data_IF_737302418382
#
_entry.id   IF_737302418382
#
_cell.length_a   1.000
_cell.length_b   1.000
_cell.length_c   1.000
_cell.angle_alpha   90.00
_cell.angle_beta   90.00
_cell.angle_gamma   90.00
#
_symmetry.space_group_name_H-M   'P 1'
#
loop_
_entity.id
_entity.type
_entity.pdbx_description
1 polymer ?
#
# COMPACT_ATOMS: atom_id res chain seq x y z
N UNK A 1 -19.31 10.43 8.34
CA UNK A 1 -18.00 9.67 7.72
C UNK A 1 -17.53 8.07 6.83
N UNK A 2 -17.04 8.00 6.23
CA UNK A 2 -16.86 7.27 5.68
C UNK A 2 -15.51 6.44 5.79
N UNK A 3 -15.55 4.86 5.77
CA UNK A 3 -14.53 4.22 5.95
C UNK A 3 -14.18 3.38 4.85
N UNK A 4 -13.04 3.80 4.00
CA UNK A 4 -12.75 2.62 2.77
C UNK A 4 -11.56 1.73 3.41
N UNK A 5 -11.65 0.50 3.37
CA UNK A 5 -10.66 -0.89 3.74
C UNK A 5 -10.30 -1.19 2.44
N UNK A 6 -8.92 -1.53 2.67
CA UNK A 6 -8.45 -2.58 1.54
C UNK A 6 -8.36 -1.74 0.16
N UNK A 7 -7.90 -0.24 -0.07
CA UNK A 7 -8.42 0.79 -1.81
C UNK A 7 -7.47 -0.38 -2.36
N UNK A 8 -6.13 -0.86 -2.06
CA UNK A 8 -5.66 -1.38 -3.34
C UNK A 8 -5.92 -2.41 -3.54
N UNK A 9 -7.35 -2.88 -3.17
CA UNK A 9 -7.63 -4.57 -3.90
C UNK A 9 -8.89 -4.10 -4.67
N UNK A 10 -9.36 -3.08 -4.53
CA UNK A 10 -10.58 -2.00 -5.48
C UNK A 10 -10.03 -2.30 -7.16
N UNK A 11 -10.48 -2.88 -7.54
CA UNK A 11 -9.78 -3.11 -9.19
C UNK A 11 -10.77 -2.25 -10.35
N UNK A 12 -9.88 -1.60 -11.01
CA UNK A 12 -10.30 -1.31 -12.49
C UNK A 12 -11.05 0.32 -12.19
N UNK A 13 -11.12 1.01 -13.13
CA UNK A 13 -12.16 1.95 -13.07
C UNK A 13 -13.57 1.84 -12.25
N UNK A 14 -14.15 1.05 -11.84
CA UNK A 14 -15.39 0.36 -10.63
C UNK A 14 -14.54 0.81 -9.52
N UNK A 15 -13.67 0.88 -9.00
CA UNK A 15 -13.42 1.09 -7.46
C UNK A 15 -13.14 2.55 -7.46
N UNK A 16 -12.21 3.51 -8.56
CA UNK A 16 -12.74 4.84 -8.67
C UNK A 16 -13.39 5.29 -8.86
N UNK A 17 -14.67 4.86 -9.62
CA UNK A 17 -15.90 5.31 -9.61
C UNK A 17 -16.80 5.94 -8.14
N UNK A 18 -16.44 4.51 -7.70
CA UNK A 18 -17.31 4.09 -6.29
C UNK A 18 -16.64 4.97 -5.48
N UNK A 19 -15.55 5.56 -5.22
CA UNK A 19 -14.89 6.59 -4.75
C UNK A 19 -15.31 7.73 -4.55
N UNK A 20 -15.67 8.43 -6.06
CA UNK A 20 -15.90 9.43 -6.68
C UNK A 20 -17.36 9.56 -6.13
N UNK A 21 -18.21 8.73 -5.68
CA UNK A 21 -19.57 8.76 -5.71
C UNK A 21 -19.60 9.15 -4.19
N UNK A 22 -18.65 8.55 -3.88
CA UNK A 22 -19.48 8.21 -2.20
C UNK A 22 -18.51 10.01 -1.45
N UNK A 23 -17.25 10.57 -2.24
CA UNK A 23 -16.70 12.01 -2.15
C UNK A 23 -17.82 13.00 -2.12
N UNK A 24 -18.59 12.52 -3.62
CA UNK A 24 -19.27 13.73 -3.83
C UNK A 24 -20.70 13.36 -2.99
N UNK A 25 -21.13 12.43 -2.36
CA UNK A 25 -22.13 12.37 -1.58
C UNK A 25 -22.22 13.25 -0.49
N UNK A 26 -21.20 13.29 0.06
CA UNK A 26 -20.00 13.81 1.61
C UNK A 26 -20.03 15.33 1.20
N UNK A 27 -19.95 16.20 0.10
CA UNK A 27 -20.22 17.35 0.00
C UNK A 27 -21.46 18.20 0.87
N UNK A 28 -22.80 17.31 1.01
CA UNK A 28 -23.60 18.15 1.23
C UNK A 28 -23.42 18.38 3.29
N UNK A 29 -22.27 17.51 3.52
CA UNK A 29 -22.22 17.30 5.24
C UNK A 29 -21.44 18.44 5.74
N UNK A 30 -21.67 19.31 6.76
CA UNK A 30 -20.86 19.98 7.38
C UNK A 30 -19.66 19.75 7.73
N UNK A 31 -19.30 18.91 8.40
CA UNK A 31 -17.95 17.71 8.27
C UNK A 31 -17.93 16.68 7.98
N UNK A 32 -17.54 16.30 6.29
CA UNK A 32 -17.20 15.37 5.79
C UNK A 32 -15.67 14.56 6.17
N UNK A 33 -15.76 13.29 6.07
CA UNK A 33 -14.51 12.70 6.68
C UNK A 33 -14.64 11.46 5.62
N UNK A 34 -13.52 11.46 5.17
CA UNK A 34 -13.74 9.68 4.06
C UNK A 34 -12.00 9.57 4.87
N UNK A 35 -11.80 8.04 5.32
CA UNK A 35 -10.87 7.46 5.96
C UNK A 35 -10.60 6.26 4.86
N UNK A 36 -9.20 6.25 3.83
CA UNK A 36 -8.85 5.38 3.05
C UNK A 36 -7.79 4.52 3.97
N UNK A 37 -7.81 3.43 4.10
CA UNK A 37 -6.61 2.89 4.62
C UNK A 37 -6.68 1.23 4.42
N UNK A 38 -5.35 1.28 3.81
CA UNK A 38 -4.56 0.11 2.74
C UNK A 38 -3.48 0.07 2.76
N UNK A 39 -2.55 -1.31 2.66
CA UNK A 39 -1.22 -1.92 2.16
C UNK A 39 -1.23 -1.56 0.93
N UNK A 40 0.06 -1.78 0.25
CA UNK A 40 0.38 -1.83 -1.29
C UNK A 40 -0.23 -3.03 -1.86
N UNK A 41 -0.45 -2.76 -3.01
CA UNK A 41 -0.90 -4.06 -4.36
C UNK A 41 -0.32 -4.31 -5.26
N UNK A 42 -1.26 -4.94 -6.12
CA UNK A 42 -0.49 -5.40 -7.51
C UNK A 42 -1.41 -4.61 -8.61
N UNK A 43 -2.62 -4.00 -8.66
CA UNK A 43 -3.48 -3.41 -9.26
C UNK A 43 -2.75 -1.84 -10.40
N UNK A 44 -3.17 -1.88 -11.43
CA UNK A 44 -2.54 -0.55 -11.82
C UNK A 44 -3.73 0.38 -11.93
N UNK A 45 -3.57 1.57 -12.16
CA UNK A 45 -4.46 2.42 -12.41
C UNK A 45 -5.73 2.90 -11.34
N UNK A 46 -5.78 1.78 -10.37
CA UNK A 46 -6.91 2.78 -9.70
C UNK A 46 -6.75 3.47 -8.50
N UNK A 47 -7.59 3.08 -7.57
CA UNK A 47 -7.56 4.36 -7.01
C UNK A 47 -6.79 4.22 -5.84
N UNK A 48 -5.79 3.43 -5.51
CA UNK A 48 -4.82 3.04 -5.08
C UNK A 48 -3.73 4.36 -5.47
N UNK A 49 -3.51 4.32 -6.60
CA UNK A 49 -2.75 4.83 -7.67
C UNK A 49 -2.86 6.37 -7.28
N UNK A 50 -3.76 6.44 -7.88
CA UNK A 50 -4.66 8.01 -7.36
C UNK A 50 -4.81 9.00 -6.51
N UNK A 51 -4.46 7.69 -5.43
CA UNK A 51 -4.27 8.31 -3.89
C UNK A 51 -3.18 8.51 -3.32
N UNK A 52 -1.69 7.62 -4.25
CA UNK A 52 -0.80 7.42 -3.83
C UNK A 52 -0.50 8.98 -4.61
N UNK A 53 -0.72 9.21 -5.47
CA UNK A 53 -0.42 10.21 -6.66
C UNK A 53 -0.27 11.43 -6.08
N UNK A 54 -1.87 11.28 -5.30
CA UNK A 54 -2.57 12.79 -4.84
C UNK A 54 -1.58 12.93 -3.49
N UNK A 55 -1.27 12.03 -2.83
CA UNK A 55 -0.56 12.19 -1.33
C UNK A 55 0.65 12.62 -1.31
N UNK A 56 1.43 11.91 -2.20
CA UNK A 56 2.84 11.97 -2.40
C UNK A 56 3.50 13.70 -3.23
N UNK A 57 2.25 14.36 -4.20
CA UNK A 57 2.60 15.76 -4.54
C UNK A 57 2.15 16.60 -3.06
N UNK A 58 1.12 16.07 -2.37
CA UNK A 58 0.98 16.77 -0.95
C UNK A 58 2.45 17.11 0.01
N UNK A 59 2.89 15.59 -0.08
CA UNK A 59 3.56 15.65 0.66
C UNK A 59 5.09 16.24 0.42
N UNK A 60 5.37 16.22 -1.07
CA UNK A 60 6.58 17.35 -1.58
C UNK A 60 6.10 18.49 -1.40
N UNK A 61 5.00 18.79 -0.96
CA UNK A 61 4.62 20.89 -1.56
C UNK A 61 4.40 20.95 -2.68
N UNK A 62 3.74 19.96 -3.90
CA UNK A 62 3.58 20.24 -4.98
C UNK A 62 2.25 20.31 -5.22
N UNK A 63 1.07 20.19 -4.20
CA UNK A 63 -0.21 20.20 -4.54
C UNK A 63 -1.06 21.52 -3.95
N UNK A 64 -2.02 21.94 -4.30
CA UNK A 64 -2.82 22.73 -3.44
C UNK A 64 -3.65 22.25 -2.69
N UNK A 65 -4.05 21.12 -2.21
CA UNK A 65 -5.16 20.37 -1.72
C UNK A 65 -5.15 20.37 -0.24
N UNK A 66 -6.15 20.93 0.25
CA UNK A 66 -6.25 21.43 1.97
C UNK A 66 -6.72 20.65 2.80
N UNK A 67 -7.44 19.63 1.80
CA UNK A 67 -8.22 18.80 2.51
C UNK A 67 -7.89 17.30 2.62
N UNK A 68 -6.58 16.77 2.80
CA UNK A 68 -5.93 15.64 2.42
C UNK A 68 -4.92 15.73 3.33
N UNK A 69 -4.86 14.48 4.31
CA UNK A 69 -4.12 14.48 5.28
C UNK A 69 -3.59 12.87 5.32
N UNK A 70 -2.26 12.87 4.49
CA UNK A 70 -2.01 10.93 4.18
C UNK A 70 -0.67 10.96 5.23
N UNK A 71 -0.58 9.85 5.46
CA UNK A 71 0.12 9.08 6.40
C UNK A 71 0.62 7.25 5.64
N UNK A 72 1.74 7.63 4.93
CA UNK A 72 2.33 7.16 4.23
C UNK A 72 3.69 6.15 5.25
N UNK A 73 3.67 4.38 5.69
CA UNK A 73 4.63 4.15 6.06
C UNK A 73 4.98 2.86 4.53
N UNK A 74 6.04 3.23 4.79
CA UNK A 74 6.69 2.64 3.82
C UNK A 74 8.27 2.60 3.84
N UNK A 75 8.96 1.42 3.48
CA UNK A 75 10.70 2.04 3.20
C UNK A 75 10.91 2.61 2.60
N UNK A 76 12.26 3.37 2.57
CA UNK A 76 12.84 4.35 1.50
C UNK A 76 13.23 3.58 0.51
N UNK A 77 14.42 2.47 0.92
CA UNK A 77 15.14 2.18 0.00
C UNK A 77 14.73 0.30 -0.19
N UNK A 78 14.17 -0.10 -1.54
CA UNK A 78 14.11 -1.29 -1.92
C UNK A 78 14.87 -2.21 -1.53
N UNK A 79 16.18 -1.83 -2.01
CA UNK A 79 17.19 -2.65 -2.15
C UNK A 79 17.23 -2.62 -0.34
N UNK A 80 17.28 -2.46 0.91
CA UNK A 80 16.92 -2.85 2.26
C UNK A 80 15.65 -3.72 2.52
N UNK A 81 15.29 -4.17 1.62
CA UNK A 81 13.76 -4.67 1.66
C UNK A 81 13.68 -5.89 3.03
N UNK A 82 14.94 -6.23 3.26
CA UNK A 82 15.15 -7.49 4.34
C UNK A 82 16.18 -6.69 5.66
N UNK A 83 16.34 -5.79 5.63
CA UNK A 83 16.65 -5.03 7.04
C UNK A 83 15.57 -4.41 7.61
N UNK A 84 15.45 -5.13 9.03
CA UNK A 84 14.99 -5.04 10.42
C UNK A 84 14.66 -3.37 10.87
N UNK A 85 16.01 -2.61 10.52
CA UNK A 85 16.02 -1.60 10.64
C UNK A 85 15.07 -0.95 9.19
N UNK A 86 15.01 -0.79 8.28
CA UNK A 86 14.47 -0.21 7.41
C UNK A 86 12.79 -0.81 7.50
N UNK A 87 12.49 -1.66 7.79
CA UNK A 87 11.23 -2.50 8.16
C UNK A 87 9.94 -1.67 8.91
N UNK A 88 11.30 -1.35 9.93
CA UNK A 88 10.56 -0.12 11.16
C UNK A 88 9.59 0.77 10.45
N UNK A 89 10.45 1.26 9.17
CA UNK A 89 9.49 2.59 9.18
C UNK A 89 8.22 2.66 8.28
N UNK A 90 7.95 1.29 7.64
CA UNK A 90 6.57 0.62 7.14
C UNK A 90 5.86 -0.44 8.43
N UNK A 91 6.78 -0.33 9.47
CA UNK A 91 6.22 -0.66 10.44
C UNK A 91 6.02 -0.61 11.92
N UNK A 92 5.58 0.84 12.05
CA UNK A 92 5.67 2.06 13.28
C UNK A 92 5.35 0.74 14.56
N UNK A 93 4.38 -0.45 14.87
CA UNK A 93 4.35 -1.33 15.75
C UNK A 93 5.19 -2.29 16.02
N UNK A 94 6.60 -1.86 15.25
CA UNK A 94 7.02 -3.36 15.43
C UNK A 94 7.95 -2.93 17.04
N UNK A 95 8.26 -4.32 17.67
CA UNK A 95 8.71 -4.01 18.96
C UNK A 95 7.61 -3.80 19.92
N UNK A 96 6.40 -3.44 19.18
CA UNK A 96 5.13 -3.42 20.95
C UNK A 96 3.89 -4.89 20.37
N UNK A 97 3.61 -4.53 18.82
CA UNK A 97 2.14 -5.82 18.59
C UNK A 97 3.37 -6.49 17.28
N UNK A 98 3.73 -6.16 17.08
CA UNK A 98 4.72 -7.37 15.91
C UNK A 98 6.22 -6.99 16.36
N UNK A 99 6.49 -8.48 16.76
CA UNK A 99 8.51 -8.66 16.61
C UNK A 99 9.44 -8.81 15.67
N UNK A 100 10.26 -8.36 15.42
CA UNK A 100 11.37 -8.71 14.42
C UNK A 100 11.69 -10.01 14.47
N UNK A 101 11.20 -10.50 15.36
CA UNK A 101 11.61 -12.32 14.51
C UNK A 101 10.68 -12.52 14.19
N UNK A 102 9.11 -12.38 13.62
CA UNK A 102 8.45 -12.55 13.22
C UNK A 102 8.69 -12.26 11.23
N UNK A 103 9.42 -10.88 11.52
CA UNK A 103 10.08 -10.25 10.26
C UNK A 103 10.94 -10.97 9.75
N UNK A 104 12.26 -11.63 10.62
CA UNK A 104 13.01 -12.58 10.17
C UNK A 104 12.69 -13.87 9.55
N UNK A 105 11.59 -14.44 9.78
CA UNK A 105 11.14 -15.75 9.53
C UNK A 105 10.31 -14.88 8.30
N UNK A 106 9.74 -14.53 7.48
CA UNK A 106 9.02 -13.78 6.68
C UNK A 106 10.23 -13.77 5.78
N UNK A 107 11.46 -12.34 6.13
CA UNK A 107 12.28 -12.60 4.95
C UNK A 107 12.96 -13.80 4.50
N UNK A 108 13.22 -14.94 5.78
CA UNK A 108 13.94 -16.57 4.72
C UNK A 108 12.86 -16.98 3.71
N UNK A 109 11.40 -16.59 4.43
CA UNK A 109 10.25 -17.47 2.76
C UNK A 109 10.46 -16.73 1.76
N UNK A 110 10.44 -14.91 2.19
CA UNK A 110 10.52 -14.03 0.75
C UNK A 110 12.16 -14.24 -0.22
N UNK A 111 12.80 -14.75 0.75
CA UNK A 111 14.30 -14.99 0.12
C UNK A 111 13.89 -16.46 -1.09
N UNK A 112 13.15 -17.12 -0.86
CA UNK A 112 13.32 -18.41 -1.60
C UNK A 112 12.40 -18.43 -3.12
N UNK A 113 11.60 -16.80 -3.41
CA UNK A 113 10.89 -16.78 -4.50
C UNK A 113 11.16 -15.71 -4.69
N UNK A 114 10.72 -15.18 -5.89
CA UNK A 114 10.47 -13.52 -6.31
C UNK A 114 8.76 -13.29 -6.16
N UNK A 115 7.87 -14.57 -6.80
CA UNK A 115 6.56 -14.43 -6.51
C UNK A 115 6.60 -14.19 -4.13
N UNK A 116 7.34 -14.46 -3.71
CA UNK A 116 7.00 -14.64 -1.75
C UNK A 116 7.52 -13.16 -2.20
N UNK A 117 9.00 -13.00 -2.73
CA UNK A 117 9.40 -11.80 -2.35
C UNK A 117 8.52 -10.66 -2.61
N UNK A 118 7.63 -10.42 -3.67
CA UNK A 118 6.62 -9.44 -3.95
C UNK A 118 5.53 -9.66 -3.13
N UNK A 119 5.14 -10.23 -2.41
CA UNK A 119 4.02 -10.72 -1.62
C UNK A 119 4.30 -9.81 -0.35
N UNK A 120 6.20 -10.50 0.15
CA UNK A 120 6.44 -9.61 1.34
C UNK A 120 6.81 -8.20 1.35
N UNK A 121 6.97 -7.58 -0.09
CA UNK A 121 7.14 -6.02 -0.61
C UNK A 121 6.18 -5.64 -0.25
N UNK A 122 4.64 -6.28 -0.94
CA UNK A 122 3.37 -5.08 -0.56
C UNK A 122 3.04 -5.26 0.86
N UNK A 123 3.28 -6.33 1.40
CA UNK A 123 2.42 -6.43 2.35
C UNK A 123 3.36 -5.85 4.04
N UNK A 124 4.51 -5.88 3.74
CA UNK A 124 5.25 -5.88 4.89
C UNK A 124 5.52 -4.36 4.98
N UNK A 125 6.53 -4.39 3.69
CA UNK A 125 6.78 -3.10 2.79
C UNK A 125 6.45 -1.53 2.34
N UNK A 126 5.13 -2.37 2.54
CA UNK A 126 4.28 -1.35 1.39
C UNK A 126 4.46 -0.92 -0.03
N UNK A 127 5.60 -1.40 -0.43
CA UNK A 127 5.96 -1.26 -1.87
C UNK A 127 4.86 -2.31 -3.10
N UNK A 128 4.51 -0.92 -3.86
CA UNK A 128 3.54 -1.65 -5.06
C UNK A 128 4.49 -2.30 -6.10
N UNK A 129 3.98 -3.97 -6.36
CA UNK A 129 4.31 -5.03 -7.08
C UNK A 129 3.57 -4.90 -8.23
N UNK A 130 4.15 -5.16 -9.16
CA UNK A 130 3.57 -5.49 -10.75
C UNK A 130 3.26 -6.83 -10.39
N UNK A 131 1.45 -7.51 -11.04
CA UNK A 131 1.33 -8.58 -10.76
C UNK A 131 1.83 -9.16 -11.60
N UNK A 132 2.28 -9.09 -12.92
CA UNK A 132 3.07 -9.96 -13.97
C UNK A 132 4.07 -10.59 -13.34
N UNK A 133 4.75 -10.19 -12.13
CA UNK A 133 6.24 -10.76 -11.48
C UNK A 133 5.72 -12.04 -11.06
N UNK A 134 4.41 -11.89 -10.07
CA UNK A 134 4.09 -12.51 -9.31
C UNK A 134 3.63 -14.17 -10.28
N UNK A 135 3.13 -13.92 -11.48
CA UNK A 135 2.66 -14.53 -12.03
C UNK A 135 3.51 -15.80 -12.52
N UNK A 136 4.69 -14.92 -13.33
CA UNK A 136 5.73 -15.43 -13.52
C UNK A 136 6.72 -16.59 -12.71
N UNK A 137 6.70 -15.75 -11.72
CA UNK A 137 7.56 -16.69 -10.92
C UNK A 137 6.82 -18.34 -10.60
N UNK A 138 5.16 -17.90 -10.83
CA UNK A 138 4.22 -19.24 -9.80
C UNK A 138 4.43 -19.99 -11.72
N UNK A 139 4.90 -19.55 -12.46
CA UNK A 139 4.62 -20.53 -13.79
C UNK A 139 5.98 -21.21 -13.81
N UNK A 140 6.83 -20.64 -14.12
CA UNK A 140 8.39 -21.12 -13.60
C UNK A 140 8.40 -22.39 -12.91
N UNK A 141 8.06 -22.16 -11.25
CA UNK A 141 8.34 -23.40 -10.61
C UNK A 141 7.22 -24.08 -10.81
N UNK A 142 6.02 -24.18 -11.31
CA UNK A 142 5.23 -25.19 -12.22
C UNK A 142 6.57 -25.79 -13.09
N UNK A 143 6.68 -25.29 -14.01
CA UNK A 143 7.42 -25.52 -15.16
C UNK A 143 8.86 -26.53 -14.79
#
# INVERSE_FOLDING_TARGET
MVVNDEVASWRGDGGLKQYEVMKSALGARRQPLILSISTAGYENDGIYDELMKRSTAFLKGNSKERRLLPFLYMIDDVEKWNDIEELKKANPNMGVSVFPDFFREEIAVAEMSASKKAEFLTKYCNIKQNSSIAWLDAHIVEG
#
